data_IF_326364576004
#
_entry.id   IF_326364576004
#
_cell.length_a   1.000
_cell.length_b   1.000
_cell.length_c   1.000
_cell.angle_alpha   90.00
_cell.angle_beta   90.00
_cell.angle_gamma   90.00
#
_symmetry.space_group_name_H-M   'P 1'
#
loop_
_entity.id
_entity.type
_entity.pdbx_description
1 polymer ?
#
# COMPACT_ATOMS: atom_id res chain seq x y z
N UNK A 1 -34.34 -23.01 -53.99
CA UNK A 1 -32.84 -23.16 -53.60
C UNK A 1 -32.36 -21.96 -53.89
N UNK A 2 -32.99 -20.76 -54.45
CA UNK A 2 -31.86 -19.54 -53.80
C UNK A 2 -32.36 -19.24 -52.51
N UNK A 3 -33.30 -19.39 -51.69
CA UNK A 3 -33.68 -18.55 -50.74
C UNK A 3 -32.47 -19.08 -49.64
N UNK A 4 -32.15 -20.51 -49.63
CA UNK A 4 -31.55 -21.09 -48.31
C UNK A 4 -29.99 -20.79 -48.34
N UNK A 5 -29.85 -20.10 -49.92
CA UNK A 5 -28.27 -19.04 -49.86
C UNK A 5 -27.95 -17.93 -49.07
N UNK A 6 -29.49 -17.31 -49.36
CA UNK A 6 -28.88 -16.06 -49.27
C UNK A 6 -29.18 -15.76 -47.37
N UNK A 7 -29.57 -17.21 -46.78
CA UNK A 7 -29.34 -16.77 -45.39
C UNK A 7 -28.31 -17.50 -45.05
N UNK A 8 -27.51 -18.25 -45.26
CA UNK A 8 -26.38 -18.89 -45.14
C UNK A 8 -25.32 -17.73 -44.74
N UNK A 9 -25.75 -16.99 -46.31
CA UNK A 9 -24.24 -16.02 -46.26
C UNK A 9 -24.46 -14.83 -45.58
N UNK A 10 -25.59 -14.41 -45.08
CA UNK A 10 -25.99 -13.30 -44.18
C UNK A 10 -25.65 -13.70 -42.57
N UNK A 11 -25.89 -15.15 -42.16
CA UNK A 11 -25.50 -15.75 -41.05
C UNK A 11 -23.92 -15.73 -40.86
N UNK A 12 -23.19 -16.07 -41.95
CA UNK A 12 -21.78 -16.45 -41.69
C UNK A 12 -21.21 -14.69 -41.52
N UNK A 13 -21.73 -13.68 -42.21
CA UNK A 13 -21.28 -12.62 -42.13
C UNK A 13 -21.59 -11.78 -41.00
N UNK A 14 -23.03 -12.10 -40.34
CA UNK A 14 -22.94 -11.88 -38.97
C UNK A 14 -21.96 -12.18 -37.77
N UNK A 15 -21.61 -13.69 -38.24
CA UNK A 15 -20.66 -14.50 -37.54
C UNK A 15 -19.01 -13.50 -37.31
N UNK A 16 -18.39 -13.40 -38.67
CA UNK A 16 -17.38 -12.75 -38.77
C UNK A 16 -17.24 -11.98 -38.14
N UNK A 17 -18.46 -10.13 -38.11
CA UNK A 17 -18.68 -9.22 -37.38
C UNK A 17 -18.83 -9.54 -35.78
N UNK A 18 -19.13 -10.62 -35.28
CA UNK A 18 -18.69 -11.06 -33.79
C UNK A 18 -17.12 -11.24 -33.63
N UNK A 19 -16.67 -11.84 -34.80
CA UNK A 19 -15.42 -12.38 -34.78
C UNK A 19 -14.43 -11.22 -34.43
N UNK A 20 -14.75 -10.05 -35.11
CA UNK A 20 -14.04 -9.18 -35.26
C UNK A 20 -13.62 -8.48 -33.68
N UNK A 21 -13.55 -8.71 -32.80
CA UNK A 21 -13.22 -7.79 -31.65
C UNK A 21 -12.18 -6.80 -32.32
N UNK A 22 -12.45 -5.47 -31.89
CA UNK A 22 -11.70 -4.16 -32.13
C UNK A 22 -10.43 -4.21 -31.39
N UNK A 23 -9.25 -4.30 -31.92
CA UNK A 23 -7.94 -4.70 -31.17
C UNK A 23 -7.21 -3.50 -30.92
N UNK A 24 -7.79 -3.09 -29.45
CA UNK A 24 -7.37 -1.90 -28.71
C UNK A 24 -5.77 -2.21 -28.70
N UNK A 25 -4.95 -1.41 -29.83
CA UNK A 25 -3.53 -1.05 -29.73
C UNK A 25 -3.63 -0.49 -28.24
N UNK A 26 -3.37 -1.42 -27.23
CA UNK A 26 -2.82 -0.91 -25.47
C UNK A 26 -1.52 -0.67 -25.93
N UNK A 27 -1.13 0.52 -25.23
CA UNK A 27 -0.05 0.94 -25.10
C UNK A 27 0.77 0.27 -24.08
N UNK A 28 1.46 -1.05 -24.25
CA UNK A 28 2.10 -1.33 -23.22
C UNK A 28 3.22 -1.05 -21.95
N UNK A 29 1.53 -1.00 -20.76
CA UNK A 29 2.49 -0.16 -19.57
C UNK A 29 3.66 -0.67 -18.86
N UNK A 30 4.92 -0.58 -19.34
CA UNK A 30 6.70 -0.49 -18.22
C UNK A 30 6.13 -0.51 -17.25
N UNK A 31 6.65 -1.23 -15.83
CA UNK A 31 7.13 -1.12 -14.72
C UNK A 31 8.16 -1.33 -14.54
N UNK A 32 9.42 -0.56 -13.82
CA UNK A 32 10.46 -1.14 -13.60
C UNK A 32 10.69 -1.22 -11.98
N UNK A 33 11.26 -2.41 -11.72
CA UNK A 33 11.60 -2.38 -10.48
C UNK A 33 13.37 -2.72 -9.90
N UNK A 34 13.81 -1.54 -9.41
CA UNK A 34 15.13 -1.79 -8.99
C UNK A 34 15.06 -2.22 -7.54
N UNK A 35 15.98 -3.59 -7.96
CA UNK A 35 15.93 -4.31 -6.23
C UNK A 35 17.44 -4.96 -5.97
N UNK A 36 17.71 -5.39 -4.61
CA UNK A 36 18.71 -6.12 -4.30
C UNK A 36 18.63 -7.69 -3.83
N UNK A 37 19.14 -8.59 -4.24
CA UNK A 37 19.05 -10.02 -3.51
C UNK A 37 19.25 -9.90 -2.21
N UNK A 38 19.79 -9.05 -1.13
CA UNK A 38 20.17 -8.61 0.17
C UNK A 38 18.85 -8.05 1.24
N UNK A 39 17.84 -7.68 0.21
CA UNK A 39 16.93 -6.63 0.38
C UNK A 39 15.65 -7.08 1.14
N UNK A 40 15.03 -7.28 2.32
CA UNK A 40 13.63 -8.22 2.74
C UNK A 40 12.99 -7.63 1.99
N UNK A 41 12.27 -6.45 1.87
CA UNK A 41 11.85 -5.43 1.66
C UNK A 41 11.31 -5.45 -0.28
N UNK A 42 12.43 -5.81 -0.61
CA UNK A 42 12.35 -6.16 -2.44
C UNK A 42 12.46 -7.33 -2.66
N UNK A 43 11.95 -8.68 -1.57
CA UNK A 43 11.84 -10.19 -2.00
C UNK A 43 10.23 -10.06 -1.71
N UNK A 44 9.94 -9.26 -0.66
CA UNK A 44 8.16 -8.93 -0.29
C UNK A 44 8.04 -8.41 -1.85
N UNK A 45 8.20 -7.42 -1.99
CA UNK A 45 7.75 -6.37 -3.03
C UNK A 45 7.62 -7.45 -4.88
N UNK A 46 9.35 -8.08 -4.78
CA UNK A 46 9.16 -9.15 -5.92
C UNK A 46 7.69 -10.06 -6.35
N UNK A 47 7.32 -10.50 -4.82
CA UNK A 47 6.68 -11.57 -4.83
C UNK A 47 4.84 -11.18 -4.76
N UNK A 48 5.31 -9.87 -4.90
CA UNK A 48 3.71 -8.89 -5.26
C UNK A 48 3.79 -8.98 -6.07
N UNK A 49 4.88 -8.10 -7.07
CA UNK A 49 4.65 -7.85 -8.64
C UNK A 49 4.61 -9.38 -9.03
N UNK A 50 4.73 -10.27 -9.36
CA UNK A 50 4.49 -11.40 -9.60
C UNK A 50 3.27 -11.63 -9.73
N UNK A 51 2.56 -11.08 -8.65
CA UNK A 51 0.69 -11.09 -8.72
C UNK A 51 -0.04 -10.38 -9.88
N UNK A 52 0.93 -9.46 -9.78
CA UNK A 52 0.94 -7.69 -11.11
C UNK A 52 0.53 -8.54 -12.29
N UNK A 53 1.90 -8.74 -12.96
CA UNK A 53 1.55 -9.56 -14.08
C UNK A 53 0.86 -10.29 -14.72
N UNK A 54 0.23 -11.35 -13.81
CA UNK A 54 -1.09 -12.23 -13.83
C UNK A 54 -2.20 -11.54 -14.03
N UNK A 55 -2.39 -10.36 -13.08
CA UNK A 55 -3.60 -9.86 -13.16
C UNK A 55 -3.56 -8.75 -14.17
N UNK A 56 -2.67 -8.16 -14.58
CA UNK A 56 -2.49 -7.30 -15.75
C UNK A 56 -1.37 -7.14 -16.80
N UNK A 57 -1.92 -8.30 -17.62
CA UNK A 57 -0.81 -9.17 -18.72
C UNK A 57 -0.68 -7.74 -19.72
N UNK A 58 -1.68 -6.75 -19.86
CA UNK A 58 -0.70 -5.52 -20.31
C UNK A 58 0.78 -4.89 -19.96
N UNK A 59 0.73 -5.36 -18.30
CA UNK A 59 1.92 -4.43 -17.90
C UNK A 59 2.84 -5.44 -17.68
N UNK A 60 4.35 -5.46 -18.25
CA UNK A 60 5.34 -5.40 -18.22
C UNK A 60 6.06 -5.30 -17.25
N UNK A 61 6.68 -6.31 -16.74
CA UNK A 61 7.86 -5.93 -15.42
C UNK A 61 9.07 -5.76 -15.73
N UNK A 62 9.77 -5.23 -15.49
CA UNK A 62 11.45 -4.91 -15.77
C UNK A 62 12.23 -4.82 -14.44
N UNK A 63 12.68 -6.13 -14.52
CA UNK A 63 13.08 -6.55 -12.85
C UNK A 63 15.13 -5.65 -13.38
N UNK A 64 15.17 -5.04 -12.44
CA UNK A 64 16.52 -4.31 -12.52
C UNK A 64 17.16 -5.01 -11.19
N UNK A 65 18.23 -5.85 -11.08
CA UNK A 65 19.05 -5.83 -10.03
C UNK A 65 20.25 -4.86 -9.82
N UNK A 66 20.52 -4.04 -8.89
CA UNK A 66 21.06 -3.12 -8.90
C UNK A 66 22.60 -3.41 -8.41
N UNK A 67 22.98 -4.66 -7.82
CA UNK A 67 24.29 -5.15 -7.88
C UNK A 67 24.78 -5.88 -9.25
N UNK A 68 23.94 -6.53 -10.31
CA UNK A 68 24.65 -6.92 -11.27
C UNK A 68 24.19 -5.72 -12.18
N UNK A 69 23.14 -4.81 -12.77
CA UNK A 69 23.22 -4.06 -13.61
C UNK A 69 22.87 -2.52 -13.28
N UNK A 70 24.36 -2.05 -12.30
CA UNK A 70 24.52 -0.53 -12.01
C UNK A 70 23.70 0.41 -12.46
N UNK A 71 24.89 0.37 -13.96
CA UNK A 71 24.89 1.56 -14.55
C UNK A 71 23.13 1.74 -15.04
N UNK A 72 22.16 0.65 -15.74
CA UNK A 72 21.16 0.65 -15.75
C UNK A 72 20.40 1.29 -14.95
N UNK A 73 20.30 0.47 -13.75
CA UNK A 73 19.62 1.16 -12.17
C UNK A 73 20.01 2.69 -12.43
N UNK A 74 20.83 3.15 -12.25
CA UNK A 74 21.65 4.65 -11.92
C UNK A 74 20.98 5.48 -12.82
N UNK A 75 21.30 5.22 -15.00
CA UNK A 75 20.34 5.83 -15.28
C UNK A 75 18.75 6.23 -15.23
N UNK A 76 18.48 4.94 -14.69
CA UNK A 76 16.67 4.78 -14.75
C UNK A 76 16.27 5.77 -13.46
N UNK A 77 17.23 5.60 -12.27
CA UNK A 77 17.08 6.64 -11.39
C UNK A 77 16.87 8.15 -11.42
N UNK A 78 18.37 8.37 -12.34
CA UNK A 78 18.44 9.59 -12.40
C UNK A 78 16.80 10.03 -13.27
N UNK A 79 16.52 9.64 -14.93
CA UNK A 79 15.49 9.70 -15.27
C UNK A 79 14.46 10.83 -14.93
N UNK A 80 14.22 9.96 -13.02
CA UNK A 80 13.05 10.34 -12.13
C UNK A 80 13.63 11.32 -11.21
N UNK A 81 14.76 12.04 -11.35
CA UNK A 81 15.18 12.76 -10.10
C UNK A 81 16.19 11.86 -8.83
N UNK A 82 15.82 10.80 -8.64
CA UNK A 82 16.10 10.14 -7.30
C UNK A 82 17.67 10.06 -7.73
N UNK A 83 18.65 10.50 -6.69
CA UNK A 83 19.63 10.12 -6.78
C UNK A 83 19.88 9.64 -5.68
N UNK A 84 20.84 8.32 -5.34
CA UNK A 84 20.95 7.56 -3.81
C UNK A 84 19.77 7.04 -2.91
N UNK A 85 19.33 6.82 -3.31
CA UNK A 85 17.93 6.17 -2.70
C UNK A 85 17.96 5.14 -2.88
N UNK A 86 18.10 4.00 -1.63
CA UNK A 86 18.18 2.72 -1.32
C UNK A 86 16.85 1.70 -2.26
N UNK A 87 17.34 0.87 -2.04
CA UNK A 87 15.87 -0.24 -2.47
C UNK A 87 15.22 -0.84 -1.63
N UNK A 88 13.97 -1.48 -1.79
CA UNK A 88 13.52 -1.12 -3.19
C UNK A 88 13.14 -0.30 -3.90
N UNK A 89 12.80 0.24 -5.26
CA UNK A 89 12.24 1.19 -5.79
C UNK A 89 11.46 1.16 -7.45
N UNK A 90 10.40 1.27 -7.35
CA UNK A 90 9.50 1.04 -8.51
C UNK A 90 9.15 2.03 -9.20
N UNK A 91 8.93 2.00 -10.57
CA UNK A 91 8.60 3.17 -11.03
C UNK A 91 7.40 2.46 -12.82
N UNK A 92 6.58 3.70 -12.36
CA UNK A 92 5.64 3.73 -13.37
C UNK A 92 4.67 4.69 -13.92
N UNK A 93 5.22 4.55 -15.33
CA UNK A 93 5.26 5.83 -16.12
C UNK A 93 5.79 7.37 -15.39
N UNK A 94 5.06 8.05 -14.72
CA UNK A 94 5.73 9.44 -14.25
C UNK A 94 5.64 9.10 -12.93
N UNK A 95 5.66 8.29 -12.29
CA UNK A 95 5.24 7.59 -10.32
C UNK A 95 6.68 7.05 -10.33
N UNK A 96 7.48 7.32 -9.43
CA UNK A 96 8.43 6.58 -8.83
C UNK A 96 7.88 6.43 -7.08
N UNK A 97 7.97 5.03 -6.49
CA UNK A 97 7.79 4.89 -5.37
C UNK A 97 9.17 4.30 -5.01
N UNK A 98 9.26 4.56 -3.35
CA UNK A 98 10.66 4.10 -2.30
C UNK A 98 10.11 3.25 -1.37
N UNK A 99 10.99 2.09 -0.84
CA UNK A 99 10.54 1.27 -0.45
C UNK A 99 9.12 -0.02 -0.70
N UNK A 100 8.93 -1.31 0.35
CA UNK A 100 8.32 -1.36 0.02
C UNK A 100 7.01 -1.74 1.13
N UNK A 101 5.92 -1.40 1.81
CA UNK A 101 5.17 -2.58 2.92
C UNK A 101 3.61 -2.96 2.50
N UNK A 102 3.27 -3.89 2.86
CA UNK A 102 1.75 -4.49 2.59
C UNK A 102 0.81 -3.79 3.18
N UNK A 103 1.03 -2.47 4.56
CA UNK A 103 0.23 -2.19 5.58
C UNK A 103 -0.91 -1.11 4.65
N UNK A 104 -0.40 -1.07 3.73
CA UNK A 104 -0.82 1.17 3.82
C UNK A 104 -1.52 0.83 2.21
N UNK A 105 -2.99 1.65 2.29
CA UNK A 105 -3.87 1.35 1.40
C UNK A 105 -4.40 3.33 0.68
N UNK A 106 -3.53 4.11 1.29
CA UNK A 106 -3.19 5.12 0.38
C UNK A 106 -1.99 5.76 -0.03
N UNK A 107 -1.89 6.90 -1.11
CA UNK A 107 -1.01 6.86 -1.55
C UNK A 107 -0.53 8.15 -0.62
N UNK A 108 1.37 7.88 -0.10
CA UNK A 108 1.50 8.99 0.78
C UNK A 108 2.73 9.71 -0.07
N UNK A 109 3.22 10.46 -1.01
CA UNK A 109 4.25 11.55 -1.17
C UNK A 109 5.07 11.74 0.07
N UNK A 110 5.97 11.60 -0.13
CA UNK A 110 7.81 12.21 0.63
C UNK A 110 8.59 13.17 -0.07
N UNK A 111 8.11 14.56 0.58
CA UNK A 111 8.58 15.73 -0.43
C UNK A 111 10.03 15.65 0.02
N UNK A 112 10.90 15.08 0.86
CA UNK A 112 12.07 14.90 0.76
C UNK A 112 12.54 13.99 -0.56
N UNK A 113 11.97 12.96 -0.64
CA UNK A 113 12.71 11.80 -1.45
C UNK A 113 11.75 12.34 -3.05
N UNK A 114 10.84 12.89 -2.68
CA UNK A 114 10.24 13.45 -4.20
C UNK A 114 9.26 12.01 -4.84
N UNK A 115 9.12 11.55 -4.22
CA UNK A 115 8.46 10.04 -4.68
C UNK A 115 7.41 9.73 -3.66
N UNK A 116 6.56 8.68 -4.17
CA UNK A 116 5.48 7.92 -3.38
C UNK A 116 6.31 6.91 -2.79
N UNK A 117 5.79 6.57 -1.20
CA UNK A 117 6.45 5.34 -0.58
C UNK A 117 5.66 4.31 -1.40
N UNK A 118 6.46 3.26 -1.53
CA UNK A 118 5.54 1.73 -1.89
C UNK A 118 4.88 1.35 -1.19
N UNK A 119 4.14 0.82 -1.47
CA UNK A 119 2.95 -0.13 -1.32
C UNK A 119 2.24 -0.94 -1.94
N UNK A 120 1.75 -1.86 -1.65
CA UNK A 120 0.68 -2.87 -2.63
C UNK A 120 -0.08 -1.95 -3.16
N UNK A 121 -1.10 -1.56 -2.30
CA UNK A 121 -2.19 -0.66 -3.22
C UNK A 121 -1.51 0.36 -3.64
N UNK A 122 -0.44 1.37 -3.74
CA UNK A 122 -0.29 2.23 -4.25
C UNK A 122 0.09 2.27 -5.37
N UNK A 123 0.71 1.11 -6.30
CA UNK A 123 1.54 0.73 -6.89
C UNK A 123 0.72 -0.21 -7.99
N UNK A 124 -0.26 -0.82 -7.03
CA UNK A 124 -1.46 -1.54 -8.10
C UNK A 124 -2.35 -0.02 -8.60
N UNK A 125 -2.71 0.16 -7.63
CA UNK A 125 -3.64 1.51 -7.83
C UNK A 125 -3.18 2.07 -9.41
N UNK A 126 -1.58 2.50 -9.27
CA UNK A 126 -1.13 3.65 -10.47
C UNK A 126 -1.04 2.40 -11.77
N UNK A 127 -0.74 1.17 -11.25
CA UNK A 127 -0.52 0.50 -12.80
C UNK A 127 -2.03 0.10 -13.04
N UNK A 128 -3.03 0.04 -12.03
CA UNK A 128 -4.54 -0.32 -12.65
C UNK A 128 -5.35 1.16 -13.54
N UNK A 129 -4.27 2.39 -13.12
CA UNK A 129 -5.20 3.68 -13.72
C UNK A 129 -4.67 3.52 -14.95
N UNK A 130 -2.88 3.67 -15.02
CA UNK A 130 -2.57 3.38 -16.93
C UNK A 130 -3.28 2.52 -17.29
N UNK A 131 -3.45 1.16 -17.16
CA UNK A 131 -3.88 -0.25 -17.55
C UNK A 131 -5.66 0.21 -18.44
N UNK A 132 -6.18 0.67 -17.73
CA UNK A 132 -7.46 1.57 -18.07
C UNK A 132 -7.72 2.48 -18.92
N UNK A 133 -6.40 3.16 -19.24
CA UNK A 133 -6.46 3.65 -20.58
C UNK A 133 -6.85 5.15 -20.19
N UNK A 134 -7.05 5.52 -18.79
CA UNK A 134 -7.96 6.75 -18.39
C UNK A 134 -7.26 7.74 -18.84
N UNK A 135 -7.50 8.40 -19.50
CA UNK A 135 -6.68 9.62 -19.88
C UNK A 135 -7.13 11.41 -19.19
N UNK A 136 -6.93 11.05 -17.74
CA UNK A 136 -6.68 12.46 -17.51
C UNK A 136 -5.40 13.12 -18.16
N UNK A 137 -5.03 14.46 -17.89
CA UNK A 137 -4.22 15.38 -18.39
C UNK A 137 -3.26 15.70 -17.28
N UNK A 138 -3.42 15.19 -15.28
CA UNK A 138 -2.82 15.02 -14.23
C UNK A 138 -2.67 13.72 -13.80
N UNK A 139 -1.71 13.28 -13.39
CA UNK A 139 -1.74 12.30 -12.85
C UNK A 139 -1.42 12.72 -11.46
N UNK A 140 -1.91 11.91 -10.58
CA UNK A 140 -1.63 11.73 -8.80
C UNK A 140 -0.37 12.42 -8.15
N UNK A 141 0.34 11.91 -9.42
CA UNK A 141 2.02 12.50 -8.95
C UNK A 141 2.29 14.25 -9.28
N UNK A 142 1.79 14.22 -10.21
CA UNK A 142 1.80 15.53 -11.12
C UNK A 142 0.69 16.48 -10.35
N UNK A 143 -0.05 15.94 -9.48
CA UNK A 143 -0.89 16.87 -8.61
C UNK A 143 -0.83 17.39 -7.47
N UNK A 144 0.12 16.67 -6.83
CA UNK A 144 1.19 16.53 -5.67
C UNK A 144 2.53 17.83 -6.25
N UNK A 145 2.87 17.35 -7.50
CA UNK A 145 3.78 18.39 -7.74
C UNK A 145 3.65 19.53 -8.00
N UNK A 146 2.14 19.80 -9.12
CA UNK A 146 1.41 21.15 -9.50
C UNK A 146 1.30 21.92 -7.89
N UNK A 147 0.99 21.38 -7.11
CA UNK A 147 0.61 21.63 -5.35
C UNK A 147 1.46 22.75 -5.13
N UNK A 148 3.03 22.26 -4.59
CA UNK A 148 3.78 22.93 -4.25
C UNK A 148 4.32 24.22 -4.91
N UNK A 149 3.68 24.36 -6.19
CA UNK A 149 3.78 25.82 -7.03
C UNK A 149 2.82 27.10 -6.20
N UNK A 150 2.08 26.32 -5.48
CA UNK A 150 1.05 27.25 -4.60
C UNK A 150 1.66 28.23 -3.90
N UNK A 151 1.54 29.06 -3.01
CA UNK A 151 2.27 29.65 -2.06
C UNK A 151 2.17 29.70 -0.51
N UNK A 152 1.10 29.00 -0.25
CA UNK A 152 0.92 28.78 1.22
C UNK A 152 1.72 27.22 1.56
N UNK A 153 1.49 26.64 0.34
CA UNK A 153 2.16 24.93 -0.05
C UNK A 153 3.73 25.15 0.27
N UNK A 154 3.81 25.80 -0.81
CA UNK A 154 5.67 26.30 -0.96
C UNK A 154 6.22 26.27 0.60
N UNK A 155 5.27 27.65 1.06
CA UNK A 155 5.95 28.54 2.22
C UNK A 155 5.71 27.24 3.88
N UNK A 156 4.62 26.54 3.83
CA UNK A 156 4.76 25.38 4.40
C UNK A 156 5.84 24.37 4.49
N UNK A 157 6.37 23.49 3.16
CA UNK A 157 6.94 22.92 2.38
C UNK A 157 8.59 23.67 2.76
N UNK A 158 8.82 24.83 2.65
CA UNK A 158 9.89 24.99 3.10
C UNK A 158 10.37 25.22 4.52
N UNK A 159 9.18 25.17 5.39
CA UNK A 159 9.80 25.34 7.06
C UNK A 159 9.77 24.12 7.06
N UNK A 160 9.34 23.11 6.49
CA UNK A 160 8.79 21.30 6.24
C UNK A 160 9.19 20.44 5.42
N UNK A 161 10.74 20.31 5.52
CA UNK A 161 10.71 19.82 4.09
C UNK A 161 11.10 18.34 3.81
N UNK A 162 10.87 17.56 5.86
CA UNK A 162 10.63 16.59 5.54
C UNK A 162 8.90 16.13 5.38
N UNK A 163 7.91 16.84 5.02
CA UNK A 163 6.46 16.95 4.93
C UNK A 163 6.08 15.78 4.13
N UNK A 164 4.93 15.46 4.52
CA UNK A 164 4.04 14.44 3.55
C UNK A 164 3.11 14.94 2.85
N UNK A 165 2.75 14.29 1.57
CA UNK A 165 0.99 14.34 1.06
C UNK A 165 0.59 13.22 0.77
N UNK A 166 -0.69 13.13 0.75
CA UNK A 166 -2.02 12.45 0.61
C UNK A 166 -2.25 13.08 -0.34
N UNK A 167 -2.76 11.61 -1.69
CA UNK A 167 -3.46 12.52 -2.61
C UNK A 167 -4.84 11.73 -2.96
N UNK A 168 -5.77 12.07 -3.48
CA UNK A 168 -7.02 11.43 -3.94
C UNK A 168 -8.01 12.07 -4.90
N UNK A 169 -8.44 11.17 -5.69
CA UNK A 169 -8.93 12.02 -6.72
C UNK A 169 -10.99 11.49 -6.28
N UNK A 170 -11.39 13.07 -6.54
CA UNK A 170 -12.67 12.79 -6.31
C UNK A 170 -13.47 13.97 -7.18
N UNK A 171 -14.30 13.50 -7.84
CA UNK A 171 -15.04 14.36 -9.25
C UNK A 171 -14.28 15.50 -9.69
N UNK A 172 -13.25 14.82 -10.25
CA UNK A 172 -11.98 15.14 -11.67
C UNK A 172 -11.42 16.21 -10.61
N UNK A 173 -11.11 16.61 -9.37
CA UNK A 173 -10.31 17.17 -8.70
C UNK A 173 -9.59 16.49 -7.38
N UNK A 174 -8.36 16.26 -7.50
CA UNK A 174 -7.10 15.89 -6.60
C UNK A 174 -7.51 16.80 -5.48
N UNK A 175 -7.85 16.09 -4.36
CA UNK A 175 -7.71 16.52 -2.83
C UNK A 175 -5.90 15.94 -2.77
N UNK A 176 -5.24 17.51 -2.02
CA UNK A 176 -3.73 17.01 -2.01
C UNK A 176 -3.85 17.90 -0.52
N UNK A 177 -3.67 16.45 0.18
CA UNK A 177 -3.13 16.94 1.78
C UNK A 177 -2.28 16.23 2.21
N UNK A 178 -1.58 18.16 2.64
CA UNK A 178 -0.32 18.19 3.56
C UNK A 178 0.17 17.97 4.72
N UNK A 179 0.86 17.50 5.60
CA UNK A 179 1.53 16.86 6.61
C UNK A 179 2.45 17.46 6.71
N UNK A 180 3.15 17.94 8.20
CA UNK A 180 4.38 17.32 9.05
C UNK A 180 4.38 16.35 9.85
N UNK A 181 5.96 16.27 9.92
CA UNK A 181 6.01 15.44 11.00
C UNK A 181 5.30 15.15 12.13
N UNK A 182 4.77 15.78 12.90
CA UNK A 182 4.36 15.89 14.02
C UNK A 182 2.83 15.75 14.02
N UNK A 183 1.98 16.21 13.01
CA UNK A 183 0.92 16.19 12.39
C UNK A 183 0.60 14.38 12.59
N UNK A 184 1.40 14.01 11.64
CA UNK A 184 1.44 12.45 11.67
C UNK A 184 1.61 11.24 12.61
N UNK A 185 3.10 11.75 13.53
CA UNK A 185 2.81 11.45 14.66
C UNK A 185 1.95 11.30 15.82
N UNK A 186 1.31 12.35 15.98
CA UNK A 186 0.35 12.86 17.30
C UNK A 186 -0.36 13.63 16.85
N UNK A 187 -0.48 14.29 15.82
CA UNK A 187 -1.48 15.40 15.63
C UNK A 187 -2.79 14.86 15.58
N UNK A 188 -4.15 15.67 15.40
CA UNK A 188 -5.07 15.41 15.01
C UNK A 188 -5.64 14.84 13.27
N UNK A 189 -6.23 14.17 13.44
CA UNK A 189 -6.22 13.15 12.23
C UNK A 189 -7.45 13.97 10.70
N UNK A 190 -6.21 15.00 10.60
CA UNK A 190 -6.49 16.06 9.31
C UNK A 190 -5.07 16.60 8.78
N UNK A 191 -4.97 17.03 7.72
CA UNK A 191 -4.06 17.58 7.03
C UNK A 191 -3.36 19.24 7.46
N UNK A 192 -2.49 19.81 7.36
CA UNK A 192 -1.43 21.00 7.68
C UNK A 192 -2.48 21.78 6.87
N UNK A 193 -2.64 21.45 5.51
CA UNK A 193 -2.97 22.23 4.45
C UNK A 193 -3.17 21.51 3.29
N UNK A 194 -4.58 21.82 2.93
CA UNK A 194 -4.86 20.86 1.57
C UNK A 194 -4.76 22.00 0.36
N UNK A 195 -4.59 21.44 -0.98
CA UNK A 195 -4.81 21.77 -1.84
C UNK A 195 -5.70 20.93 -2.65
N UNK A 196 -6.05 21.69 -3.49
CA UNK A 196 -6.92 21.35 -4.63
C UNK A 196 -6.75 21.53 -5.92
N UNK A 197 -6.37 20.56 -6.88
CA UNK A 197 -5.81 20.67 -8.34
C UNK A 197 -6.62 20.03 -9.15
N UNK A 198 -7.58 20.47 -10.06
CA UNK A 198 -8.53 19.80 -11.61
C UNK A 198 -7.35 19.34 -12.05
N UNK A 199 -8.34 18.07 -11.77
CA UNK A 199 -7.38 16.50 -12.95
C UNK A 199 -7.40 16.93 -14.42
N UNK A 200 -7.94 17.46 -14.90
CA UNK A 200 -7.99 18.21 -16.31
C UNK A 200 -7.32 19.28 -16.37
N UNK A 201 -6.49 19.70 -16.44
CA UNK A 201 -5.71 21.12 -16.35
C UNK A 201 -4.56 21.37 -15.63
N UNK A 202 -4.51 20.99 -14.49
CA UNK A 202 -3.47 20.92 -13.26
C UNK A 202 -3.79 22.39 -12.66
N UNK A 203 -4.66 23.12 -12.70
CA UNK A 203 -4.68 24.61 -12.36
C UNK A 203 -4.97 24.38 -10.58
N UNK A 204 -4.16 25.07 -10.03
CA UNK A 204 -4.68 25.18 -8.63
C UNK A 204 -6.11 25.69 -8.26
N UNK A 205 -7.64 25.35 -7.89
CA UNK A 205 -8.42 25.50 -7.35
C UNK A 205 -8.44 26.69 -6.25
N UNK A 206 -7.66 25.80 -4.88
CA UNK A 206 -7.70 26.24 -4.08
C UNK A 206 -6.71 26.03 -2.97
N UNK A 207 -6.05 26.73 -1.76
CA UNK A 207 -5.42 25.53 -0.82
C UNK A 207 -5.48 27.11 0.63
N UNK A 208 -5.51 25.60 1.33
CA UNK A 208 -5.68 26.40 2.84
C UNK A 208 -5.50 25.62 4.22
N UNK A 209 -5.49 26.29 5.04
CA UNK A 209 -4.82 25.53 6.39
C UNK A 209 -6.00 24.78 6.59
N UNK A 210 -6.07 23.31 7.23
CA UNK A 210 -6.61 22.96 7.79
C UNK A 210 -7.19 23.13 9.58
N UNK A 211 -8.01 23.33 9.87
CA UNK A 211 -8.06 23.16 11.39
C UNK A 211 -9.51 21.93 11.87
N UNK A 212 -9.83 21.36 10.88
CA UNK A 212 -10.61 19.98 11.14
C UNK A 212 -10.67 19.17 9.73
N UNK A 213 -10.97 17.85 9.77
CA UNK A 213 -11.34 16.90 8.92
C UNK A 213 -11.64 17.57 7.28
N UNK A 214 -10.99 17.55 6.04
CA UNK A 214 -11.64 17.83 5.12
C UNK A 214 -12.09 16.35 4.32
N UNK A 215 -13.31 16.66 3.84
CA UNK A 215 -13.94 15.63 2.83
C UNK A 215 -13.41 15.32 1.36
N UNK A 216 -12.52 13.82 1.01
CA UNK A 216 -12.20 13.47 -0.30
C UNK A 216 -10.43 13.82 0.32
N UNK A 217 -10.18 13.98 1.76
CA UNK A 217 -9.24 14.04 1.86
C UNK A 217 -8.66 12.79 2.50
N UNK A 218 -7.36 12.07 1.80
CA UNK A 218 -7.38 10.55 2.47
C UNK A 218 -6.07 10.99 4.63
N UNK A 219 -6.60 10.90 5.06
CA UNK A 219 -5.71 10.78 6.26
C UNK A 219 -5.23 9.78 6.38
N UNK A 220 -3.52 9.95 6.98
CA UNK A 220 -3.20 8.59 6.78
C UNK A 220 -3.50 7.97 8.45
N UNK A 221 -4.04 6.99 8.32
CA UNK A 221 -4.25 5.70 9.64
C UNK A 221 -2.74 5.51 10.41
N UNK A 222 -2.81 5.99 11.86
CA UNK A 222 -2.21 5.26 12.21
C UNK A 222 -2.88 4.15 13.34
N UNK A 223 -2.61 3.00 13.12
CA UNK A 223 -3.78 1.88 13.48
C UNK A 223 -3.14 1.95 14.87
N UNK A 224 -4.07 1.98 16.20
CA UNK A 224 -3.32 2.11 17.41
C UNK A 224 -2.33 0.61 17.56
N UNK A 225 -1.49 0.47 17.95
CA UNK A 225 -0.69 -0.85 18.05
C UNK A 225 -0.76 -1.16 19.87
N UNK A 226 -1.89 -0.64 20.29
CA UNK A 226 -2.53 -1.07 22.37
C UNK A 226 -2.62 -2.11 21.88
N UNK A 227 -3.67 -3.01 21.06
CA UNK A 227 -4.08 -4.41 21.30
C UNK A 227 -2.86 -5.05 20.64
N UNK A 228 -2.18 -4.51 19.62
CA UNK A 228 -1.19 -5.94 19.95
C UNK A 228 -0.52 -5.93 21.05
N UNK A 229 -0.10 -5.01 21.62
CA UNK A 229 1.05 -5.08 22.83
C UNK A 229 0.16 -5.88 23.60
N UNK A 230 -1.33 -5.33 24.15
CA UNK A 230 -2.00 -6.50 24.96
C UNK A 230 -2.01 -7.61 24.83
N UNK A 231 -1.77 -8.23 23.42
CA UNK A 231 -2.02 -9.63 23.07
C UNK A 231 -0.76 -10.50 23.38
N UNK A 232 0.41 -9.91 23.09
CA UNK A 232 1.61 -9.93 23.11
C UNK A 232 2.01 -10.41 24.54
N UNK A 233 1.69 -8.93 25.26
CA UNK A 233 1.80 -9.03 27.03
C UNK A 233 1.20 -10.63 27.72
N UNK A 234 -0.26 -10.51 27.19
CA UNK A 234 -0.89 -11.59 27.63
C UNK A 234 -0.70 -13.27 27.28
N UNK A 235 -0.28 -13.31 26.05
CA UNK A 235 0.67 -14.44 25.63
C UNK A 235 1.99 -14.91 26.31
N UNK A 236 2.78 -13.66 26.70
CA UNK A 236 4.16 -13.88 27.43
C UNK A 236 3.80 -14.18 28.84
N UNK A 237 2.85 -13.30 29.38
CA UNK A 237 2.59 -13.92 30.88
C UNK A 237 2.32 -14.80 31.22
N UNK A 238 1.06 -15.77 30.17
CA UNK A 238 0.67 -17.23 30.39
C UNK A 238 1.62 -18.11 30.13
N UNK A 239 2.61 -18.03 28.98
CA UNK A 239 3.54 -18.68 29.02
C UNK A 239 4.76 -18.63 30.44
N UNK A 240 5.06 -17.60 30.82
CA UNK A 240 6.28 -17.39 31.91
C UNK A 240 5.30 -18.09 32.79
N UNK A 241 3.65 -18.00 33.06
CA UNK A 241 3.36 -18.49 34.20
C UNK A 241 2.96 -20.08 34.29
N UNK A 242 3.13 -20.62 32.78
CA UNK A 242 3.39 -21.91 32.89
C UNK A 242 4.31 -22.59 32.42
N UNK A 243 5.18 -22.04 32.47
CA UNK A 243 6.57 -22.57 32.88
C UNK A 243 6.94 -22.58 34.05
N UNK A 244 6.77 -21.23 35.26
CA UNK A 244 7.03 -21.77 36.37
C UNK A 244 5.95 -22.70 37.02
N UNK A 245 4.94 -22.78 36.73
CA UNK A 245 4.46 -24.23 36.82
C UNK A 245 4.70 -25.43 36.34
N UNK A 246 5.16 -25.70 35.31
CA UNK A 246 5.98 -26.79 34.99
C UNK A 246 7.25 -27.00 35.38
N UNK A 247 8.02 -26.14 35.40
CA UNK A 247 9.35 -26.63 36.19
C UNK A 247 9.97 -26.63 37.81
N UNK A 248 9.27 -25.64 38.27
CA UNK A 248 8.89 -25.08 39.38
C UNK A 248 8.45 -26.52 40.60
N UNK A 249 9.14 -27.50 40.62
CA UNK A 249 8.52 -28.73 41.61
C UNK A 249 7.75 -28.01 42.54
N UNK A 250 8.54 -27.49 43.09
CA UNK A 250 7.84 -26.95 44.87
C UNK A 250 6.36 -26.02 44.36
N UNK A 251 6.22 -25.36 43.29
CA UNK A 251 4.70 -24.95 42.80
C UNK A 251 3.84 -26.00 41.61
N UNK A 252 4.42 -26.84 41.33
CA UNK A 252 3.63 -28.09 40.75
C UNK A 252 2.81 -29.06 41.88
N UNK A 253 3.77 -29.34 42.85
CA UNK A 253 3.39 -30.13 44.27
C UNK A 253 2.11 -29.50 44.80
N UNK A 254 2.20 -27.97 45.32
CA UNK A 254 1.28 -27.44 45.46
C UNK A 254 0.15 -26.98 44.46
N UNK A 255 -0.04 -26.90 43.32
CA UNK A 255 -0.83 -26.22 42.66
C UNK A 255 -1.72 -27.65 41.64
N UNK A 256 -0.92 -28.78 41.54
CA UNK A 256 -1.47 -29.85 40.46
C UNK A 256 -2.48 -30.53 41.35
N UNK A 257 -2.95 -30.61 42.87
CA UNK A 257 -4.38 -30.79 43.11
C UNK A 257 -5.33 -29.98 42.79
N UNK A 258 -5.46 -28.80 42.59
CA UNK A 258 -6.01 -27.86 41.62
C UNK A 258 -6.53 -27.64 40.01
N UNK A 259 -5.43 -27.70 39.71
CA UNK A 259 -5.68 -27.58 37.68
C UNK A 259 -3.88 -28.40 37.60
N UNK A 260 -5.51 -29.08 36.77
CA UNK A 260 -4.58 -30.46 35.73
C UNK A 260 -3.96 -29.35 34.44
N UNK A 261 -3.04 -30.36 33.56
CA UNK A 261 -2.24 -29.75 32.75
C UNK A 261 -3.70 -29.62 31.13
N UNK A 262 -4.35 -30.20 31.24
CA UNK A 262 -5.32 -29.79 30.55
C UNK A 262 -6.18 -28.65 30.47
N UNK A 263 -6.73 -28.79 31.60
CA UNK A 263 -6.75 -27.06 32.51
C UNK A 263 -6.14 -25.75 31.78
N UNK A 264 -4.85 -25.80 32.12
CA UNK A 264 -3.68 -25.18 31.28
C UNK A 264 -3.73 -24.90 29.79
N UNK A 265 -4.15 -25.99 29.02
CA UNK A 265 -4.57 -26.07 27.73
C UNK A 265 -5.71 -25.25 27.37
N UNK A 266 -6.71 -25.78 27.98
CA UNK A 266 -8.07 -24.80 28.12
C UNK A 266 -7.68 -23.66 28.37
N UNK A 267 -7.37 -22.70 29.28
CA UNK A 267 -7.00 -21.74 29.62
C UNK A 267 -6.11 -20.82 28.69
N UNK A 268 -5.37 -21.37 28.06
CA UNK A 268 -4.38 -20.76 26.76
C UNK A 268 -5.70 -20.60 25.79
N UNK A 269 -6.13 -21.74 25.64
CA UNK A 269 -6.84 -21.38 24.02
C UNK A 269 -8.45 -20.51 24.47
N UNK A 270 -8.36 -20.66 25.59
CA UNK A 270 -9.60 -19.41 26.24
C UNK A 270 -8.51 -18.07 25.48
N UNK A 271 -7.90 -17.78 26.11
CA UNK A 271 -6.75 -16.78 26.21
C UNK A 271 -6.82 -16.44 24.48
N UNK A 272 -6.64 -17.60 24.00
CA UNK A 272 -5.65 -16.90 22.39
C UNK A 272 -7.61 -16.36 21.84
N UNK A 273 -8.41 -17.14 21.73
CA UNK A 273 -9.87 -16.64 21.29
C UNK A 273 -10.22 -15.12 21.74
N UNK A 274 -10.00 -15.16 23.00
CA UNK A 274 -10.45 -13.68 23.72
C UNK A 274 -9.45 -12.51 22.94
N UNK A 275 -8.04 -12.83 23.00
CA UNK A 275 -7.43 -11.79 22.02
C UNK A 275 -7.57 -11.74 20.79
N UNK A 276 -7.75 -12.93 19.68
CA UNK A 276 -7.87 -12.96 18.27
C UNK A 276 -9.65 -12.38 18.41
N UNK A 277 -10.58 -11.96 18.99
CA UNK A 277 -11.70 -11.19 19.28
C UNK A 277 -11.14 -10.00 19.52
N UNK A 278 -10.33 -9.62 20.58
CA UNK A 278 -9.91 -8.13 20.80
C UNK A 278 -9.13 -7.85 19.17
N UNK A 279 -8.36 -8.50 19.08
CA UNK A 279 -7.50 -7.87 17.66
C UNK A 279 -8.35 -7.65 16.21
N UNK A 280 -9.43 -8.17 16.38
CA UNK A 280 -9.94 -7.84 15.46
C UNK A 280 -11.22 -6.78 15.53
N UNK A 281 -11.74 -6.41 16.69
CA UNK A 281 -12.42 -5.50 17.04
C UNK A 281 -11.97 -4.38 17.14
N UNK A 282 -10.87 -4.45 17.03
CA UNK A 282 -9.56 -3.09 17.42
C UNK A 282 -9.23 -2.40 16.32
N UNK A 283 -9.38 -3.72 15.09
CA UNK A 283 -8.98 -3.44 13.85
C UNK A 283 -9.81 -3.70 12.68
N UNK A 284 -10.84 -3.20 12.94
CA UNK A 284 -12.09 -2.77 12.15
C UNK A 284 -11.98 -3.24 10.30
N UNK A 285 -11.16 -2.11 9.97
CA UNK A 285 -10.28 -2.59 8.61
C UNK A 285 -10.10 -3.60 8.04
N UNK A 286 -9.35 -4.17 8.95
CA UNK A 286 -8.93 -5.61 8.52
C UNK A 286 -9.34 -6.99 8.71
N UNK A 287 -10.41 -6.35 9.60
CA UNK A 287 -11.34 -8.05 10.13
C UNK A 287 -10.77 -9.33 10.63
N UNK A 288 -11.07 -10.40 9.97
CA UNK A 288 -10.52 -11.39 10.41
C UNK A 288 -9.05 -11.40 9.79
N UNK A 289 -8.27 -10.56 8.63
CA UNK A 289 -7.38 -10.93 7.79
C UNK A 289 -6.59 -10.27 8.95
N UNK A 290 -6.30 -9.02 9.98
CA UNK A 290 -5.43 -8.60 10.42
C UNK A 290 -5.02 -10.04 11.85
N UNK A 291 -5.91 -10.97 11.71
CA UNK A 291 -4.96 -12.06 12.13
C UNK A 291 -4.18 -13.01 12.14
N UNK A 292 -4.38 -13.00 10.38
CA UNK A 292 -2.98 -13.61 9.78
C UNK A 292 -1.80 -12.58 9.76
N UNK A 293 -2.06 -10.96 9.86
CA UNK A 293 -1.14 -10.46 9.93
C UNK A 293 -0.13 -9.77 11.06
N UNK A 294 -1.04 -9.96 11.95
CA UNK A 294 -0.61 -10.36 13.48
C UNK A 294 0.31 -11.96 13.77
N UNK A 295 0.02 -12.18 13.51
CA UNK A 295 0.32 -13.95 13.42
C UNK A 295 2.21 -14.09 12.42
N UNK A 296 1.78 -13.58 11.64
CA UNK A 296 2.83 -13.11 10.70
C UNK A 296 3.95 -12.27 11.28
N UNK A 297 3.49 -11.46 12.36
CA UNK A 297 4.53 -10.42 13.04
C UNK A 297 4.96 -11.11 14.16
N UNK A 298 4.18 -12.04 14.84
CA UNK A 298 4.56 -13.01 15.74
C UNK A 298 5.44 -14.06 15.53
N UNK A 299 5.74 -14.90 14.32
CA UNK A 299 6.61 -15.75 14.21
C UNK A 299 6.96 -15.09 12.88
N UNK A 300 8.27 -14.21 12.98
CA UNK A 300 8.97 -13.95 11.28
C UNK A 300 9.75 -15.26 10.78
N UNK A 301 8.79 -16.04 10.33
CA UNK A 301 9.57 -16.60 9.39
C UNK A 301 10.58 -16.10 8.03
N UNK A 302 11.18 -16.45 8.61
CA UNK A 302 12.23 -16.66 7.54
C UNK A 302 11.93 -17.76 6.69
N UNK A 303 10.98 -17.26 5.46
CA UNK A 303 11.29 -17.97 4.16
C UNK A 303 11.84 -17.02 2.67
#
# INVERSE_FOLDING_TARGET
MSDIMSFRSMLISLIILFLCQPAYAQDNLTVYFIYSDLCPHCAQEKSYLKKIESRFPQASIEYVNIGLQKDAAFKLMAQYGLNNSGTPQTYVMDTAFIGFTDETDYLMYSNKHRAFLGNAYSIEYVIEYHSRGVKENVSAYNAVVISTNESLVSGFIHNNPTAYATVNLSEGVYFVGWFNRTRLRKGPPYPNIVALVNASCGQIIDAHYCSSTEPGVVVPSTEPMYSDFIAYIGIFMYLITYLIYSHSRRVREKIKHKISDRQWLIGFIILLAALSVLLVVSHPKHEINYLIKFLGRLMPIYL
#
